data_IF_344548952619
#
_entry.id   IF_344548952619
#
_cell.length_a   1.000
_cell.length_b   1.000
_cell.length_c   1.000
_cell.angle_alpha   90.00
_cell.angle_beta   90.00
_cell.angle_gamma   90.00
#
_symmetry.space_group_name_H-M   'P 1'
#
loop_
_entity.id
_entity.type
_entity.pdbx_description
1 polymer ?
#
# COMPACT_ATOMS: atom_id res chain seq x y z
N UNK A 1 9.33 -14.55 14.37
CA UNK A 1 7.81 -14.79 13.61
C UNK A 1 8.12 -13.83 12.05
N UNK A 2 8.29 -14.95 11.03
CA UNK A 2 7.94 -14.51 9.49
C UNK A 2 6.91 -13.07 9.27
N UNK A 3 7.88 -12.26 8.53
CA UNK A 3 6.85 -11.00 8.57
C UNK A 3 5.75 -11.37 7.47
N UNK A 4 5.53 -12.40 7.04
CA UNK A 4 4.69 -13.13 5.82
C UNK A 4 3.42 -13.60 6.80
N UNK A 5 3.74 -14.05 7.89
CA UNK A 5 2.82 -14.83 9.20
C UNK A 5 1.98 -13.42 9.08
N UNK A 6 2.46 -12.17 10.24
CA UNK A 6 1.88 -11.11 10.12
C UNK A 6 1.18 -10.32 8.95
N UNK A 7 1.57 -10.37 7.77
CA UNK A 7 1.11 -10.39 6.59
C UNK A 7 -0.83 -10.99 6.15
N UNK A 8 0.04 -11.67 6.51
CA UNK A 8 -1.27 -13.56 6.59
C UNK A 8 -2.27 -12.98 7.48
N UNK A 9 -2.08 -12.45 8.93
CA UNK A 9 -2.94 -12.42 9.66
C UNK A 9 -3.64 -11.30 9.14
N UNK A 10 -3.21 -9.98 9.25
CA UNK A 10 -3.52 -9.00 9.09
C UNK A 10 -4.67 -8.93 7.40
N UNK A 11 -4.48 -9.48 6.53
CA UNK A 11 -5.12 -9.49 5.59
C UNK A 11 -6.47 -10.67 5.68
N UNK A 12 -6.33 -11.52 7.01
CA UNK A 12 -7.28 -12.51 7.06
C UNK A 12 -8.57 -12.09 7.33
N UNK A 13 -8.99 -10.99 7.98
CA UNK A 13 -10.10 -11.27 8.37
C UNK A 13 -10.84 -10.31 7.00
N UNK A 14 -10.25 -9.36 5.40
CA UNK A 14 -10.79 -9.42 4.18
C UNK A 14 -10.87 -10.32 3.58
N UNK A 15 -9.74 -11.47 3.53
CA UNK A 15 -9.71 -13.08 2.57
C UNK A 15 -10.93 -13.26 2.70
N UNK A 16 -10.94 -13.62 3.84
CA UNK A 16 -12.67 -14.47 5.04
C UNK A 16 -13.55 -13.90 4.65
N UNK A 17 -13.44 -12.18 4.52
CA UNK A 17 -15.02 -11.84 3.99
C UNK A 17 -15.56 -12.36 2.55
N UNK A 18 -14.06 -12.37 1.79
CA UNK A 18 -14.43 -11.87 0.36
C UNK A 18 -14.50 -13.84 -0.12
N UNK A 19 -13.85 -14.85 0.91
CA UNK A 19 -14.23 -15.87 0.56
C UNK A 19 -15.63 -16.56 1.04
N UNK A 20 -15.81 -15.78 2.17
CA UNK A 20 -17.39 -16.19 2.48
C UNK A 20 -18.56 -15.87 2.12
N UNK A 21 -18.52 -14.21 1.22
CA UNK A 21 -19.51 -14.06 -0.26
C UNK A 21 -19.05 -14.77 -1.25
N UNK A 22 -18.08 -15.16 -1.50
CA UNK A 22 -17.69 -16.04 -3.06
C UNK A 22 -18.55 -17.83 -2.37
N UNK A 23 -18.59 -18.00 -1.10
CA UNK A 23 -19.33 -19.26 -0.91
C UNK A 23 -20.85 -19.84 -1.62
N UNK A 24 -21.13 -18.91 -2.23
CA UNK A 24 -22.38 -18.97 -2.71
C UNK A 24 -22.52 -19.73 -4.67
N UNK A 25 -20.79 -19.65 -5.25
CA UNK A 25 -20.35 -19.82 -6.17
C UNK A 25 -19.37 -21.54 -6.24
N UNK A 26 -19.02 -21.59 -5.01
CA UNK A 26 -18.48 -22.82 -4.85
C UNK A 26 -19.51 -23.49 -5.00
N UNK A 27 -18.77 -25.17 -5.03
CA UNK A 27 -19.19 -26.14 -5.80
C UNK A 27 -20.29 -26.59 -7.56
N UNK A 28 -19.91 -25.34 -7.82
CA UNK A 28 -20.60 -25.52 -8.99
C UNK A 28 -19.91 -26.11 -10.20
N UNK A 29 -20.73 -26.50 -11.10
CA UNK A 29 -20.15 -27.16 -12.27
C UNK A 29 -19.79 -26.02 -13.28
N UNK A 30 -19.11 -25.12 -12.94
CA UNK A 30 -18.94 -23.75 -13.80
C UNK A 30 -19.43 -22.12 -13.20
N UNK A 31 -19.38 -20.61 -13.42
CA UNK A 31 -20.08 -20.36 -13.31
C UNK A 31 -21.02 -19.45 -14.30
N UNK A 32 -22.33 -19.45 -14.01
CA UNK A 32 -23.19 -18.77 -14.98
C UNK A 32 -23.16 -17.30 -14.85
N UNK A 33 -24.48 -16.87 -15.38
CA UNK A 33 -24.52 -15.19 -15.34
C UNK A 33 -24.78 -14.96 -13.89
N UNK A 34 -25.90 -15.65 -12.90
CA UNK A 34 -25.91 -15.41 -11.85
C UNK A 34 -24.77 -15.00 -10.84
N UNK A 35 -24.34 -16.19 -10.92
CA UNK A 35 -23.05 -16.49 -9.93
C UNK A 35 -22.27 -15.49 -10.38
N UNK A 36 -21.86 -14.79 -11.43
CA UNK A 36 -20.99 -13.80 -11.58
C UNK A 36 -21.50 -12.34 -11.32
N UNK A 37 -23.03 -12.24 -11.09
CA UNK A 37 -23.32 -11.13 -10.60
C UNK A 37 -23.24 -11.12 -8.72
N UNK A 38 -23.52 -12.52 -8.47
CA UNK A 38 -22.91 -12.45 -7.15
C UNK A 38 -21.43 -12.57 -6.55
N UNK A 39 -20.55 -12.73 -7.44
CA UNK A 39 -19.39 -12.49 -7.90
C UNK A 39 -18.74 -10.86 -7.71
N UNK A 40 -19.60 -10.14 -8.45
CA UNK A 40 -19.20 -9.05 -8.27
C UNK A 40 -19.86 -8.17 -7.44
N UNK A 41 -20.77 -8.37 -6.71
CA UNK A 41 -21.34 -7.80 -5.74
C UNK A 41 -20.77 -8.31 -4.22
N UNK A 42 -19.83 -9.22 -4.30
CA UNK A 42 -18.87 -9.75 -3.53
C UNK A 42 -17.92 -9.10 -3.39
N UNK A 43 -17.35 -9.10 -4.65
CA UNK A 43 -15.51 -7.92 -4.78
C UNK A 43 -16.26 -6.42 -4.41
N UNK A 44 -17.20 -5.91 -4.76
CA UNK A 44 -18.01 -4.68 -4.85
C UNK A 44 -18.47 -4.49 -2.90
N UNK A 45 -19.14 -5.39 -2.18
CA UNK A 45 -18.79 -5.11 -1.18
C UNK A 45 -17.00 -5.18 0.08
N UNK A 46 -16.52 -5.59 -0.85
CA UNK A 46 -14.94 -5.83 -0.47
C UNK A 46 -14.52 -4.46 -0.47
N UNK A 47 -14.95 -3.69 -1.24
CA UNK A 47 -13.93 -2.33 -1.48
C UNK A 47 -13.19 -2.48 -2.54
N UNK A 48 -13.71 -3.06 -3.68
CA UNK A 48 -12.72 -3.30 -5.10
C UNK A 48 -13.16 -1.88 -5.86
N UNK A 49 -14.51 -1.67 -5.64
CA UNK A 49 -14.97 -0.42 -6.61
C UNK A 49 -15.62 -1.40 -7.57
N UNK A 50 -16.72 -0.58 -8.49
CA UNK A 50 -17.31 -1.18 -9.64
C UNK A 50 -16.79 -1.56 -10.62
N UNK A 51 -15.45 -1.02 -10.83
CA UNK A 51 -15.08 -1.21 -12.30
C UNK A 51 -13.98 -2.11 -12.19
N UNK A 52 -13.25 -2.57 -10.88
CA UNK A 52 -12.91 -3.66 -11.23
C UNK A 52 -13.34 -4.48 -10.65
N UNK A 53 -14.34 -4.85 -9.90
CA UNK A 53 -15.34 -6.24 -9.69
C UNK A 53 -16.02 -6.42 -10.97
N UNK A 54 -16.54 -5.78 -12.09
CA UNK A 54 -16.85 -5.49 -13.27
C UNK A 54 -15.75 -6.54 -13.66
N UNK A 55 -14.61 -5.98 -14.13
CA UNK A 55 -13.28 -6.32 -14.81
C UNK A 55 -12.92 -8.15 -14.54
N UNK A 56 -13.17 -8.04 -13.31
CA UNK A 56 -12.65 -9.55 -12.65
C UNK A 56 -14.17 -10.26 -12.71
N UNK A 57 -14.95 -9.94 -12.87
CA UNK A 57 -16.21 -11.19 -13.26
C UNK A 57 -16.44 -11.12 -14.86
N UNK A 58 -15.72 -10.43 -15.30
CA UNK A 58 -15.60 -10.59 -16.96
C UNK A 58 -14.62 -11.61 -17.06
N UNK A 59 -13.69 -11.88 -16.30
CA UNK A 59 -12.50 -12.24 -16.73
C UNK A 59 -12.76 -13.63 -15.86
N UNK A 60 -13.74 -13.94 -14.87
CA UNK A 60 -13.86 -15.65 -14.19
C UNK A 60 -15.04 -15.93 -15.20
N UNK A 61 -16.13 -15.18 -16.02
CA UNK A 61 -16.55 -15.28 -16.98
C UNK A 61 -15.62 -16.37 -18.33
N UNK A 62 -14.62 -15.55 -18.57
CA UNK A 62 -13.64 -16.51 -19.42
C UNK A 62 -12.92 -17.72 -18.97
N UNK A 63 -12.84 -17.95 -18.15
CA UNK A 63 -12.01 -18.55 -17.42
C UNK A 63 -12.48 -20.17 -17.02
N UNK A 64 -11.94 -21.04 -17.85
CA UNK A 64 -12.56 -22.49 -18.03
C UNK A 64 -11.86 -23.04 -16.44
N UNK A 65 -12.91 -23.17 -15.64
CA UNK A 65 -12.99 -24.16 -14.04
C UNK A 65 -13.02 -25.57 -14.67
N UNK A 66 -11.47 -26.71 -14.74
CA UNK A 66 -11.34 -27.74 -14.59
C UNK A 66 -12.42 -28.80 -13.77
N UNK A 67 -13.91 -29.24 -14.06
CA UNK A 67 -14.65 -29.53 -12.72
C UNK A 67 -15.56 -28.61 -12.14
N UNK A 68 -15.78 -28.83 -10.66
CA UNK A 68 -16.43 -28.10 -9.32
C UNK A 68 -15.69 -26.92 -9.47
N UNK A 69 -15.80 -25.99 -9.47
CA UNK A 69 -15.64 -24.81 -8.82
C UNK A 69 -14.92 -25.01 -7.39
N UNK A 70 -14.10 -24.92 -7.04
CA UNK A 70 -13.20 -25.25 -5.82
C UNK A 70 -13.18 -23.90 -5.08
N UNK A 71 -13.03 -23.31 -3.93
CA UNK A 71 -12.12 -22.16 -2.95
C UNK A 71 -10.86 -22.05 -3.76
N UNK A 72 -9.96 -23.05 -3.91
CA UNK A 72 -8.63 -22.59 -4.22
C UNK A 72 -8.35 -21.99 -5.89
N UNK A 73 -8.86 -22.78 -6.51
CA UNK A 73 -9.25 -22.20 -8.22
C UNK A 73 -10.12 -20.98 -8.41
N UNK A 74 -11.01 -20.36 -7.66
CA UNK A 74 -11.72 -19.32 -7.90
C UNK A 74 -10.89 -18.15 -7.11
N UNK A 75 -10.19 -18.55 -5.90
CA UNK A 75 -8.99 -17.39 -5.44
C UNK A 75 -7.45 -17.87 -5.85
N UNK A 76 -6.98 -18.63 -7.22
CA UNK A 76 -6.28 -18.19 -7.83
C UNK A 76 -6.89 -16.97 -8.84
N UNK A 77 -8.31 -17.70 -9.60
CA UNK A 77 -8.44 -16.45 -10.63
C UNK A 77 -8.61 -15.16 -10.71
N UNK A 78 -9.12 -15.31 -9.83
CA UNK A 78 -9.02 -13.69 -8.87
C UNK A 78 -8.05 -13.07 -8.72
N UNK A 79 -6.92 -13.98 -8.05
CA UNK A 79 -5.65 -13.57 -7.99
C UNK A 79 -5.03 -13.11 -8.82
N UNK A 80 -4.94 -13.95 -9.98
CA UNK A 80 -4.38 -13.72 -11.58
C UNK A 80 -5.11 -12.37 -12.18
N UNK A 81 -6.65 -12.21 -12.14
CA UNK A 81 -6.83 -10.79 -12.65
C UNK A 81 -6.53 -9.95 -11.72
N UNK A 82 -6.37 -9.85 -10.42
CA UNK A 82 -6.02 -8.37 -9.77
C UNK A 82 -4.56 -8.34 -9.99
N UNK A 83 -3.95 -9.04 -10.34
CA UNK A 83 -2.34 -9.24 -10.50
C UNK A 83 -2.47 -8.13 -12.74
N UNK A 84 -2.91 -8.90 -13.11
CA UNK A 84 -3.08 -8.28 -14.39
C UNK A 84 -3.55 -7.00 -14.03
N UNK A 85 -4.54 -6.70 -13.42
CA UNK A 85 -4.91 -4.86 -13.27
C UNK A 85 -4.35 -4.31 -12.64
N UNK A 86 -3.19 -4.48 -11.59
CA UNK A 86 -2.43 -3.96 -10.86
C UNK A 86 -0.32 -4.30 -11.06
N UNK A 87 -0.47 -5.16 -12.42
CA UNK A 87 0.86 -5.27 -13.09
C UNK A 87 1.07 -3.75 -13.46
N UNK A 88 0.25 -3.08 -14.30
CA UNK A 88 0.91 -2.05 -15.01
C UNK A 88 0.89 -0.73 -14.16
N UNK A 89 0.30 -0.50 -13.34
CA UNK A 89 1.08 0.60 -12.19
C UNK A 89 1.83 -0.09 -11.12
N UNK A 90 2.36 -0.90 -10.65
CA UNK A 90 2.94 -1.58 -10.01
C UNK A 90 4.48 -1.10 -10.46
N UNK A 91 5.00 0.05 -10.12
CA UNK A 91 6.20 1.05 -10.81
C UNK A 91 6.50 0.85 -8.94
N UNK A 92 8.02 1.06 -9.22
CA UNK A 92 9.24 1.14 -7.79
C UNK A 92 9.03 2.45 -8.05
N UNK A 93 8.70 3.30 -6.36
CA UNK A 93 8.91 4.54 -6.14
C UNK A 93 10.75 4.66 -6.55
N UNK A 94 10.91 5.01 -7.45
CA UNK A 94 12.30 5.31 -7.58
C UNK A 94 12.95 7.56 -7.37
N UNK A 95 13.42 7.47 -6.33
CA UNK A 95 13.98 9.19 -6.60
C UNK A 95 14.38 9.26 -8.15
N UNK A 96 13.55 10.88 -8.22
CA UNK A 96 14.27 11.10 -9.94
C UNK A 96 15.57 11.76 -9.57
N UNK A 97 16.37 11.48 -10.20
CA UNK A 97 17.29 12.40 -10.03
C UNK A 97 17.66 13.84 -10.80
N UNK A 98 16.72 13.85 -11.83
CA UNK A 98 16.80 15.20 -12.09
C UNK A 98 16.06 16.39 -11.53
N UNK A 99 15.83 16.20 -10.17
CA UNK A 99 15.35 16.84 -9.52
C UNK A 99 15.75 16.79 -7.87
N UNK A 100 17.19 17.84 -7.68
CA UNK A 100 17.73 17.73 -6.37
C UNK A 100 17.31 18.84 -5.37
N UNK A 101 16.71 18.37 -4.23
CA UNK A 101 16.48 17.48 -3.85
C UNK A 101 15.09 16.43 -4.11
N UNK A 102 15.11 15.51 -4.60
CA UNK A 102 13.52 14.79 -4.56
C UNK A 102 12.84 14.81 -3.44
N UNK A 103 11.54 15.40 -3.30
CA UNK A 103 10.52 15.31 -2.49
C UNK A 103 9.48 14.24 -2.23
N UNK A 104 9.60 13.34 -1.14
CA UNK A 104 8.44 12.70 -1.75
C UNK A 104 7.64 13.47 -0.02
N UNK A 105 5.90 13.73 -0.43
CA UNK A 105 5.29 13.88 0.75
C UNK A 105 4.34 12.73 0.84
N UNK A 106 4.05 12.56 2.11
CA UNK A 106 3.58 11.20 2.60
C UNK A 106 2.31 12.29 3.06
N UNK A 107 0.84 11.74 2.41
CA UNK A 107 -0.49 12.56 2.87
C UNK A 107 -1.50 11.36 3.81
N UNK A 108 -2.26 11.57 4.16
CA UNK A 108 -3.06 10.83 4.99
C UNK A 108 -3.75 11.06 6.13
N UNK A 109 -4.99 10.85 6.42
CA UNK A 109 -5.77 10.58 7.66
C UNK A 109 -4.90 10.11 9.17
N UNK A 110 -5.13 10.26 10.28
CA UNK A 110 -4.66 10.35 11.22
C UNK A 110 -4.98 8.23 11.43
N UNK A 111 -3.65 7.77 11.88
CA UNK A 111 -3.83 6.28 12.00
C UNK A 111 -3.73 5.71 10.55
N UNK A 112 -3.49 6.29 9.38
CA UNK A 112 -3.88 5.80 7.98
C UNK A 112 -2.36 4.86 7.85
N UNK A 113 -1.40 5.15 8.91
CA UNK A 113 -0.05 4.52 9.01
C UNK A 113 1.37 5.03 7.98
N UNK A 114 0.99 6.35 8.09
CA UNK A 114 1.95 7.25 7.25
C UNK A 114 3.74 7.23 7.67
N UNK A 115 3.54 7.09 9.02
CA UNK A 115 5.20 7.16 9.75
C UNK A 115 5.85 5.81 9.06
N UNK A 116 5.11 4.56 9.02
CA UNK A 116 6.17 3.34 8.79
C UNK A 116 7.01 3.33 7.17
N UNK A 117 5.50 3.84 6.45
CA UNK A 117 6.21 3.92 5.34
C UNK A 117 7.41 5.16 4.67
N UNK A 118 7.10 6.16 5.55
CA UNK A 118 8.45 7.11 5.62
C UNK A 118 9.77 6.51 6.12
N UNK A 119 9.93 5.55 6.99
CA UNK A 119 11.18 5.10 8.22
C UNK A 119 11.55 3.93 6.84
N UNK A 120 10.39 3.29 6.20
CA UNK A 120 11.04 1.56 5.07
C UNK A 120 11.62 2.55 3.57
N UNK A 121 10.79 3.63 3.58
CA UNK A 121 11.45 4.41 2.41
C UNK A 121 12.92 5.22 2.86
N UNK A 122 13.26 5.35 3.83
CA UNK A 122 14.53 6.05 3.91
C UNK A 122 15.54 5.16 4.49
N UNK A 123 15.10 3.78 4.98
CA UNK A 123 15.92 2.79 4.97
C UNK A 123 16.16 2.29 3.89
N UNK A 124 15.42 1.80 2.74
CA UNK A 124 15.50 1.45 1.21
C UNK A 124 16.42 2.17 0.42
N UNK A 125 16.32 3.69 0.69
CA UNK A 125 17.06 4.47 -0.31
C UNK A 125 18.71 4.86 0.35
N UNK A 126 18.78 4.70 1.72
CA UNK A 126 20.13 4.78 2.29
C UNK A 126 20.89 3.62 2.08
N UNK A 127 20.35 2.38 1.94
CA UNK A 127 21.07 1.35 1.55
C UNK A 127 21.13 1.14 0.44
N UNK A 128 20.29 2.00 -1.09
CA UNK A 128 21.14 1.87 -2.15
C UNK A 128 22.07 3.03 -2.11
N UNK A 129 22.89 3.70 -1.30
CA UNK A 129 23.74 4.33 -1.02
C UNK A 129 23.73 6.33 -1.58
N UNK A 130 21.87 6.45 -0.92
CA UNK A 130 21.35 7.71 -1.38
C UNK A 130 21.12 8.32 -0.24
N UNK A 131 21.53 10.10 0.26
CA UNK A 131 21.28 10.77 1.14
C UNK A 131 19.96 11.06 1.60
N UNK A 132 19.28 11.10 2.43
CA UNK A 132 18.15 10.95 3.04
C UNK A 132 17.76 11.51 4.37
N UNK A 133 16.98 13.03 4.20
CA UNK A 133 16.64 13.55 5.27
C UNK A 133 14.93 13.72 5.17
N UNK A 134 14.41 13.38 7.05
CA UNK A 134 13.23 13.45 7.78
C UNK A 134 12.68 14.39 7.57
N UNK A 135 11.41 14.84 7.38
CA UNK A 135 10.98 15.43 7.79
C UNK A 135 9.30 15.83 8.75
N UNK A 136 9.76 15.95 10.18
CA UNK A 136 8.38 15.66 10.65
C UNK A 136 7.23 16.63 10.70
N UNK A 137 6.61 17.04 9.54
CA UNK A 137 5.56 18.02 9.38
C UNK A 137 4.28 17.54 9.71
N UNK A 138 4.16 16.38 10.67
CA UNK A 138 2.99 16.41 11.95
C UNK A 138 3.49 16.91 13.29
N UNK A 139 3.46 18.16 13.47
CA UNK A 139 3.85 19.41 14.25
C UNK A 139 2.62 19.19 15.42
N UNK A 140 1.11 18.63 15.11
CA UNK A 140 0.31 18.71 15.92
C UNK A 140 0.79 17.75 17.11
N UNK A 141 1.42 16.34 16.91
CA UNK A 141 1.27 15.17 17.46
C UNK A 141 2.65 14.71 17.57
N UNK A 142 3.46 15.42 19.23
CA UNK A 142 4.12 14.90 19.96
C UNK A 142 4.91 13.75 19.23
N UNK A 143 3.99 12.95 19.87
CA UNK A 143 4.12 11.05 19.79
C UNK A 143 4.45 10.69 18.36
N UNK A 144 3.55 11.55 17.08
CA UNK A 144 4.86 11.15 15.62
C UNK A 144 5.79 12.09 15.21
N UNK A 145 5.72 12.96 15.89
CA UNK A 145 7.84 13.91 15.77
C UNK A 145 8.45 12.31 16.55
N UNK A 146 8.67 11.97 17.33
CA UNK A 146 9.02 11.33 18.53
C UNK A 146 9.39 9.70 17.63
N UNK A 147 8.52 9.26 17.35
CA UNK A 147 8.19 7.90 16.67
C UNK A 147 9.38 7.98 14.96
N UNK A 148 8.96 9.36 14.26
CA UNK A 148 9.54 9.61 13.13
C UNK A 148 11.38 9.69 14.02
N UNK A 149 11.90 10.46 14.37
CA UNK A 149 13.19 10.37 15.30
C UNK A 149 13.80 8.84 15.38
N UNK A 150 12.75 7.80 16.40
CA UNK A 150 13.53 6.87 16.56
C UNK A 150 13.44 6.18 14.80
N UNK A 151 12.64 6.54 13.90
CA UNK A 151 13.07 6.09 12.90
C UNK A 151 14.28 6.64 12.00
N UNK A 152 14.39 7.93 12.14
CA UNK A 152 15.88 8.32 11.73
C UNK A 152 17.03 7.50 12.53
N UNK A 153 16.83 7.34 13.52
CA UNK A 153 17.97 7.08 14.67
C UNK A 153 18.53 5.49 14.18
N UNK A 154 17.59 4.24 13.49
CA UNK A 154 17.20 3.11 12.93
C UNK A 154 18.17 3.38 11.55
N UNK A 155 17.78 4.02 11.16
CA UNK A 155 18.21 3.95 9.68
C UNK A 155 19.23 4.96 9.26
N UNK A 156 19.45 5.61 10.46
CA UNK A 156 21.31 6.31 10.04
C UNK A 156 20.87 7.63 9.29
N UNK A 157 19.39 7.86 9.14
CA UNK A 157 18.74 9.14 8.64
C UNK A 157 18.61 10.66 9.32
N UNK A 158 19.52 11.58 8.69
CA UNK A 158 18.74 13.29 9.63
C UNK A 158 17.35 12.98 9.85
N UNK A 159 16.87 13.49 10.82
CA UNK A 159 15.38 14.12 11.08
C UNK A 159 15.22 15.43 11.14
N UNK A 160 15.04 16.22 10.83
CA UNK A 160 14.60 17.73 10.69
C UNK A 160 13.05 17.59 11.35
N UNK A 161 12.80 18.38 12.82
CA UNK A 161 11.93 18.26 13.80
C UNK A 161 11.51 19.83 14.30
N UNK A 162 10.49 20.34 14.22
CA UNK A 162 10.37 21.81 14.73
C UNK A 162 9.90 21.28 16.33
N UNK A 163 8.88 22.65 16.70
CA UNK A 163 8.30 22.85 18.00
C UNK A 163 7.05 22.12 17.84
N UNK A 164 6.25 21.53 18.76
CA UNK A 164 4.86 20.74 19.00
C UNK A 164 4.26 21.94 18.36
N UNK A 165 3.13 21.82 17.55
CA UNK A 165 2.24 23.18 17.11
C UNK A 165 2.76 24.40 16.30
N UNK A 166 4.26 23.78 15.94
CA UNK A 166 4.83 25.22 14.84
C UNK A 166 4.18 24.80 13.12
N UNK A 167 4.59 25.98 12.61
CA UNK A 167 4.22 25.96 11.18
C UNK A 167 5.10 24.34 10.12
N UNK A 168 3.90 23.80 9.62
CA UNK A 168 4.39 22.73 9.20
C UNK A 168 5.00 22.34 7.76
N UNK A 169 4.89 23.86 7.05
CA UNK A 169 5.13 24.48 5.91
C UNK A 169 6.94 25.10 5.90
N UNK A 170 7.02 26.00 7.21
CA UNK A 170 8.35 26.21 7.52
C UNK A 170 9.18 25.23 8.00
N UNK A 171 8.36 24.04 8.62
CA UNK A 171 9.92 22.95 8.96
C UNK A 171 9.91 22.19 7.81
N UNK A 172 8.90 21.89 7.02
CA UNK A 172 9.33 21.44 5.24
C UNK A 172 10.45 22.81 4.80
N UNK A 173 10.43 23.50 4.56
CA UNK A 173 11.52 24.64 3.90
C UNK A 173 12.70 24.27 4.75
N UNK A 174 12.94 24.54 6.02
CA UNK A 174 14.28 24.30 7.01
C UNK A 174 14.42 22.74 6.53
N UNK A 175 13.62 21.85 6.31
CA UNK A 175 14.18 20.44 6.04
C UNK A 175 14.70 20.62 4.37
N UNK A 176 14.46 21.30 3.88
CA UNK A 176 14.68 21.57 2.07
C UNK A 176 16.78 22.01 2.05
N UNK A 177 16.62 23.15 3.18
CA UNK A 177 17.95 23.95 3.00
C UNK A 177 19.27 23.25 2.64
N UNK A 178 19.41 22.43 4.40
CA UNK A 178 20.64 22.16 4.01
C UNK A 178 20.84 20.96 2.85
N UNK A 179 19.65 20.56 2.43
CA UNK A 179 19.53 19.25 1.24
C UNK A 179 20.36 20.01 0.43
N UNK A 180 19.71 21.37 -0.21
CA UNK A 180 19.73 21.80 -1.29
C UNK A 180 21.43 22.42 -1.51
N UNK A 181 22.08 22.75 -0.30
CA UNK A 181 23.76 23.35 -0.18
C UNK A 181 24.47 22.12 -0.11
N UNK A 182 24.08 20.26 0.29
CA UNK A 182 25.47 19.76 0.10
C UNK A 182 25.59 18.87 -1.11
N UNK A 183 25.46 19.44 -1.91
CA UNK A 183 25.79 18.82 -3.50
C UNK A 183 26.32 20.30 -4.24
N UNK A 184 27.08 21.12 -3.58
CA UNK A 184 27.83 21.80 -4.36
C UNK A 184 29.78 20.96 -4.02
#
# INVERSE_FOLDING_TARGET
>A
MSWLKKLKSGLGKTSARVTASLGAVLGRKGIDAASLEEVEDALISADLGTAAAAELAKRMRKHKFEGEVSASALAAALSDGITDILAPVAQPLLPDETHRPHVVLLVGVNGSGKTTPAGKLAQQWVQAGKKVTLAAGDTFRAAAIDQLKIWGERTGTAVVAGTQGGDAAALAYQALEPVSYTHL
#
